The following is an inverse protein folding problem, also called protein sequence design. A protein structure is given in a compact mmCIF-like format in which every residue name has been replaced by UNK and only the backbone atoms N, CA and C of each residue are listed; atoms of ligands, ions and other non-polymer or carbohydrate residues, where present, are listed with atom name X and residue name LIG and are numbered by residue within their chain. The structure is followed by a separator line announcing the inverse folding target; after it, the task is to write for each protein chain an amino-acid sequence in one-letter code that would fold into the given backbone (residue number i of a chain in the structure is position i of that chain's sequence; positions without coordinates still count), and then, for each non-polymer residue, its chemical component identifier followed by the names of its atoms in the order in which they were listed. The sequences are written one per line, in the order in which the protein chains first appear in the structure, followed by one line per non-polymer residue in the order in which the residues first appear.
data_IF_068486271916
#
_entry.id   IF_068486271916
#
_cell.length_a   1.000
_cell.length_b   1.000
_cell.length_c   1.000
_cell.angle_alpha   90.00
_cell.angle_beta   90.00
_cell.angle_gamma   90.00
#
_symmetry.space_group_name_H-M   'P 1'
#
loop_
_entity.id
_entity.type
_entity.pdbx_description
1 polymer ?
#
# COMPACT_ATOMS: atom_id res chain seq x y z
N UNK A 1 1.68 10.23 -14.98
CA UNK A 1 1.65 10.00 -13.48
C UNK A 1 0.45 9.90 -13.09
N UNK A 2 -0.15 8.65 -12.07
CA UNK A 2 -1.34 9.25 -11.24
C UNK A 2 -0.92 10.14 -10.34
N UNK A 3 -2.15 10.49 -9.84
CA UNK A 3 -2.13 11.55 -8.96
C UNK A 3 -1.32 10.95 -7.79
N UNK A 4 -1.97 9.64 -7.32
CA UNK A 4 -1.92 8.97 -6.15
C UNK A 4 0.08 8.62 -6.15
N UNK A 5 0.68 8.57 -7.29
CA UNK A 5 1.99 8.32 -7.37
C UNK A 5 2.38 9.20 -6.86
N UNK A 6 2.08 10.49 -7.56
CA UNK A 6 2.55 11.49 -7.31
C UNK A 6 3.16 12.27 -5.72
N UNK A 7 1.83 12.04 -4.98
CA UNK A 7 1.74 11.99 -3.01
C UNK A 7 2.86 11.31 -2.91
N UNK A 8 2.81 10.04 -3.15
CA UNK A 8 3.94 9.29 -2.72
C UNK A 8 5.23 9.58 -2.53
N UNK A 9 5.21 10.36 -4.15
CA UNK A 9 6.86 10.74 -4.74
C UNK A 9 7.36 12.02 -3.81
N UNK A 10 6.26 12.54 -2.90
CA UNK A 10 6.50 14.05 -2.51
C UNK A 10 6.86 13.46 -1.03
N UNK A 11 6.94 12.28 -0.58
CA UNK A 11 7.55 11.78 0.50
C UNK A 11 8.12 10.57 0.44
N UNK A 12 9.51 10.73 -0.82
CA UNK A 12 10.23 9.45 -0.92
C UNK A 12 11.04 8.96 -0.08
N UNK A 13 11.06 9.90 0.55
CA UNK A 13 12.57 10.12 1.77
C UNK A 13 11.83 9.19 2.99
N UNK A 14 10.57 8.84 3.00
CA UNK A 14 10.41 7.97 4.03
C UNK A 14 10.24 6.60 3.40
N UNK A 15 10.52 6.34 2.27
CA UNK A 15 10.17 4.88 2.07
C UNK A 15 11.92 4.08 1.64
N UNK A 16 12.47 4.27 2.76
CA UNK A 16 14.11 3.38 2.88
C UNK A 16 13.81 1.65 3.13
N UNK A 17 14.65 0.98 2.13
CA UNK A 17 14.34 -0.04 2.49
C UNK A 17 13.35 -1.01 1.97
N UNK A 18 13.28 -2.07 1.92
CA UNK A 18 12.53 -2.71 0.77
C UNK A 18 10.35 -2.21 0.91
N UNK A 19 10.12 -2.24 0.01
CA UNK A 19 8.73 -1.56 -0.26
C UNK A 19 7.80 -2.16 -1.02
N UNK A 20 6.76 -2.51 -0.51
CA UNK A 20 5.72 -3.13 -1.39
C UNK A 20 4.65 -2.67 -1.78
N UNK A 21 4.18 -2.00 -2.87
CA UNK A 21 3.23 -1.15 -3.50
C UNK A 21 1.99 -2.51 -4.34
N UNK A 22 0.68 -2.16 -2.77
CA UNK A 22 -0.09 -3.17 -3.69
C UNK A 22 -1.25 -2.51 -4.56
N UNK A 23 -1.55 -2.86 -5.20
CA UNK A 23 -2.50 -2.31 -5.95
C UNK A 23 -1.84 -0.91 -6.90
N UNK A 24 -0.57 -0.73 -7.24
CA UNK A 24 -0.31 -0.03 -7.86
C UNK A 24 -0.80 0.57 -9.64
N UNK A 25 -0.66 1.59 -9.73
CA UNK A 25 -1.18 1.96 -11.21
C UNK A 25 0.01 1.99 -12.23
N UNK A 26 -0.14 1.10 -13.27
CA UNK A 26 1.00 0.80 -14.40
C UNK A 26 1.11 1.86 -14.83
N UNK A 27 2.59 2.74 -13.88
CA UNK A 27 2.91 4.13 -14.49
C UNK A 27 4.77 3.97 -14.14
N UNK A 28 5.33 5.18 -14.10
CA UNK A 28 6.58 5.22 -14.00
C UNK A 28 7.25 4.86 -12.60
N UNK A 29 6.09 4.82 -11.74
CA UNK A 29 6.50 4.81 -9.74
C UNK A 29 7.88 3.87 -9.88
N UNK A 30 7.59 2.20 -10.45
CA UNK A 30 8.58 1.53 -9.72
C UNK A 30 10.10 1.81 -10.08
N UNK A 31 10.47 2.94 -11.20
CA UNK A 31 11.25 3.52 -11.45
C UNK A 31 11.81 4.61 -10.57
N UNK A 32 11.02 4.77 -9.95
CA UNK A 32 11.49 6.64 -9.20
C UNK A 32 11.84 5.43 -7.97
N UNK A 33 11.46 4.38 -7.51
CA UNK A 33 11.47 3.32 -6.21
C UNK A 33 12.13 2.66 -6.11
N UNK A 34 13.66 2.68 -6.65
CA UNK A 34 13.90 1.42 -6.96
C UNK A 34 14.16 0.18 -6.32
N UNK A 35 13.87 0.10 -4.65
CA UNK A 35 13.74 -0.71 -4.18
C UNK A 35 11.99 -1.15 -4.05
N UNK A 36 11.29 -0.78 -5.07
CA UNK A 36 9.52 -0.98 -4.62
C UNK A 36 9.54 -2.02 -5.66
N UNK A 37 8.52 -2.83 -4.55
CA UNK A 37 8.21 -4.33 -5.23
C UNK A 37 6.87 -4.16 -5.42
N UNK A 38 6.10 -4.23 -6.84
CA UNK A 38 4.57 -4.32 -6.97
C UNK A 38 3.72 -5.60 -6.74
N UNK A 39 2.54 -5.47 -6.33
CA UNK A 39 2.08 -6.77 -6.49
C UNK A 39 -0.09 -6.14 -6.44
N UNK A 40 0.03 -6.64 -7.75
CA UNK A 40 -1.11 -6.52 -8.75
C UNK A 40 -2.35 -7.53 -8.67
N UNK A 41 -3.42 -7.19 -9.22
CA UNK A 41 -4.32 -8.70 -9.02
C UNK A 41 -5.04 -8.22 -10.15
N UNK A 42 -4.70 -7.50 -10.88
CA UNK A 42 -5.06 -7.47 -12.37
C UNK A 42 -4.02 -7.97 -13.91
N UNK A 43 -4.26 -8.74 -14.83
CA UNK A 43 -2.83 -9.31 -14.94
C UNK A 43 -2.54 -8.19 -16.24
N UNK A 44 -3.62 -7.42 -16.33
CA UNK A 44 -3.02 -6.40 -17.73
C UNK A 44 -2.00 -5.38 -16.88
N UNK A 45 -2.36 -5.14 -15.83
CA UNK A 45 -1.51 -4.12 -14.94
C UNK A 45 -0.04 -4.86 -15.07
N UNK A 46 -0.40 -6.13 -14.40
CA UNK A 46 1.16 -6.52 -13.76
C UNK A 46 2.13 -6.87 -15.37
N UNK A 47 1.26 -7.40 -16.56
CA UNK A 47 2.02 -7.75 -18.02
C UNK A 47 2.26 -6.09 -18.07
N UNK A 48 1.42 -4.97 -18.40
CA UNK A 48 2.62 -3.41 -18.68
C UNK A 48 3.47 -3.40 -17.53
N UNK A 49 3.59 -3.81 -16.38
CA UNK A 49 4.68 -3.45 -15.58
C UNK A 49 6.06 -3.87 -15.28
N UNK A 50 5.36 -5.46 -15.71
CA UNK A 50 6.60 -6.28 -16.05
C UNK A 50 7.18 -6.16 -17.70
N UNK A 51 6.43 -5.18 -18.48
CA UNK A 51 7.14 -5.20 -19.97
C UNK A 51 8.34 -4.01 -19.34
N UNK A 52 7.96 -2.90 -18.53
CA UNK A 52 8.74 -1.93 -18.70
C UNK A 52 9.90 -2.11 -17.27
N UNK A 53 9.58 -2.84 -16.38
CA UNK A 53 9.97 -3.07 -14.76
C UNK A 53 10.34 -4.72 -15.03
N UNK A 54 10.87 -5.56 -15.67
CA UNK A 54 11.36 -6.69 -15.44
C UNK A 54 11.15 -6.96 -13.81
N UNK A 55 10.30 -8.11 -13.44
CA UNK A 55 10.22 -8.99 -11.80
C UNK A 55 10.46 -7.99 -11.34
N UNK A 56 10.06 -6.64 -11.06
CA UNK A 56 9.58 -5.81 -10.48
C UNK A 56 8.07 -6.07 -9.65
N UNK A 57 7.27 -6.96 -9.93
CA UNK A 57 5.82 -6.87 -9.97
C UNK A 57 5.44 -8.38 -9.97
N UNK A 58 4.04 -8.22 -9.39
CA UNK A 58 3.98 -9.90 -9.27
C UNK A 58 2.52 -9.52 -9.24
N UNK A 59 1.20 -10.70 -10.26
CA UNK A 59 0.24 -11.19 -10.23
C UNK A 59 0.41 -12.35 -9.50
N UNK A 60 -0.99 -11.65 -8.41
CA UNK A 60 -2.03 -12.94 -7.31
C UNK A 60 -2.80 -12.76 -6.52
N UNK A 61 -3.72 -13.53 -5.93
CA UNK A 61 -4.24 -12.75 -4.63
C UNK A 61 -3.72 -13.32 -3.43
N UNK A 62 -2.58 -13.97 -3.04
CA UNK A 62 -2.00 -13.87 -1.45
C UNK A 62 -0.79 -12.96 -1.89
N UNK A 63 -0.01 -12.56 -0.89
CA UNK A 63 1.11 -11.28 -0.29
C UNK A 63 2.20 -12.10 -1.14
N UNK A 64 2.91 -11.66 -1.53
CA UNK A 64 4.30 -11.70 -2.16
C UNK A 64 4.86 -12.54 -0.99
N UNK A 65 5.62 -13.14 -1.12
CA UNK A 65 6.70 -13.78 0.06
C UNK A 65 7.86 -13.46 0.00
N UNK A 66 8.16 -11.76 0.83
CA UNK A 66 9.39 -11.46 0.32
C UNK A 66 9.23 -10.31 2.05
N UNK A 67 10.61 -10.37 2.26
CA UNK A 67 10.61 -9.54 3.42
C UNK A 67 10.47 -7.74 2.78
N UNK A 68 9.74 -7.46 3.89
CA UNK A 68 9.28 -5.99 3.49
C UNK A 68 9.75 -4.77 4.95
N UNK A 69 9.71 -3.75 4.30
CA UNK A 69 10.11 -3.12 5.67
C UNK A 69 8.72 -2.09 5.99
N UNK A 70 8.19 -1.64 4.55
CA UNK A 70 6.78 -1.37 4.58
C UNK A 70 6.05 -1.23 3.34
N UNK A 71 4.93 -0.82 3.40
CA UNK A 71 3.80 -1.24 2.02
C UNK A 71 3.29 0.07 2.35
N UNK A 72 2.43 0.17 0.66
CA UNK A 72 1.82 1.84 0.63
C UNK A 72 0.28 0.35 0.19
N UNK A 73 -0.53 1.12 0.32
CA UNK A 73 -1.75 -0.24 -0.04
C UNK A 73 -2.57 1.50 -1.06
N UNK A 74 -2.53 1.06 -2.45
CA UNK A 74 -3.55 2.26 -3.09
C UNK A 74 -5.19 1.85 -2.92
N UNK A 75 -5.68 2.72 -2.54
CA UNK A 75 -7.34 3.00 -2.01
C UNK A 75 -7.85 1.96 -3.36
N UNK A 76 -8.51 0.28 -2.99
CA UNK A 76 -8.67 -0.36 -3.90
C UNK A 76 -10.61 0.51 -4.14
N UNK A 77 -11.22 0.19 -5.32
CA UNK A 77 -13.15 0.36 -5.12
C UNK A 77 -13.62 0.11 -4.24
N UNK A 78 -13.42 -1.15 -3.34
CA UNK A 78 -14.16 -2.00 -2.72
C UNK A 78 -13.88 -1.09 -1.04
N UNK A 79 -14.59 -1.53 -0.28
CA UNK A 79 -13.90 -1.26 1.35
C UNK A 79 -13.91 -3.16 1.80
N UNK A 80 -14.89 -4.22 1.28
CA UNK A 80 -14.23 -5.02 2.01
C UNK A 80 -12.90 -5.38 0.96
N UNK A 81 -12.20 -5.40 0.21
CA UNK A 81 -11.09 -5.93 -0.40
C UNK A 81 -10.00 -4.34 0.59
N UNK A 82 -10.21 -3.50 0.51
CA UNK A 82 -9.63 -2.85 1.64
C UNK A 82 -9.50 -3.33 2.85
N UNK A 83 -10.22 -3.84 3.92
CA UNK A 83 -10.12 -4.53 4.94
C UNK A 83 -9.52 -5.95 4.66
N UNK A 84 -9.52 -6.62 3.01
CA UNK A 84 -8.47 -7.42 2.69
C UNK A 84 -7.30 -7.65 2.87
N UNK A 85 -6.89 -6.35 2.46
CA UNK A 85 -5.74 -5.79 2.11
C UNK A 85 -4.77 -5.70 3.18
N UNK A 86 -5.65 -4.74 3.76
CA UNK A 86 -5.28 -4.49 5.40
C UNK A 86 -4.79 -5.32 6.56
N UNK A 87 -5.80 -6.29 6.31
CA UNK A 87 -5.16 -7.28 7.42
C UNK A 87 -4.43 -8.66 6.71
N UNK A 88 -4.15 -8.52 5.31
CA UNK A 88 -3.53 -9.30 5.14
C UNK A 88 -1.88 -8.84 5.01
N UNK A 89 -1.45 -7.61 4.47
CA UNK A 89 -0.38 -6.99 4.85
C UNK A 89 -0.20 -6.55 6.12
N UNK A 90 -0.87 -5.86 7.18
CA UNK A 90 -0.46 -5.78 8.17
C UNK A 90 -0.31 -7.17 9.05
N UNK A 91 -0.51 -7.86 8.71
CA UNK A 91 0.21 -9.31 9.64
C UNK A 91 1.35 -9.62 9.13
N UNK A 92 1.88 -9.34 8.06
CA UNK A 92 3.48 -9.23 7.75
C UNK A 92 4.04 -8.76 7.67
N UNK A 93 3.55 -7.46 8.64
CA UNK A 93 4.76 -6.25 9.08
C UNK A 93 4.65 -5.66 10.20
N UNK A 94 4.46 -6.65 11.30
CA UNK A 94 4.12 -5.89 12.74
C UNK A 94 5.35 -4.74 12.72
N UNK A 95 4.93 -4.16 13.21
CA UNK A 95 6.16 -3.15 13.97
C UNK A 95 6.59 -1.91 12.93
N UNK A 96 5.79 -2.21 11.62
CA UNK A 96 6.82 -1.74 10.77
C UNK A 96 5.33 -0.65 10.15
N UNK A 97 5.98 0.07 9.14
CA UNK A 97 4.76 1.43 8.40
C UNK A 97 3.89 0.70 7.71
N UNK A 98 2.73 1.16 7.65
CA UNK A 98 1.48 1.36 6.39
C UNK A 98 1.11 2.52 6.31
N UNK A 99 1.25 1.92 4.56
CA UNK A 99 0.68 3.59 4.19
C UNK A 99 -0.63 3.06 3.14
N UNK A 100 -1.55 4.13 3.27
CA UNK A 100 -2.32 4.38 2.51
C UNK A 100 -2.81 5.34 1.00
N UNK A 101 -3.02 5.20 0.47
CA UNK A 101 -3.09 6.78 -0.53
C UNK A 101 -4.62 6.36 -1.22
N UNK A 102 -5.47 7.46 -1.82
CA UNK A 102 -6.10 7.06 -2.55
C UNK A 102 -6.86 8.67 -2.73
N UNK A 103 -7.64 9.12 -3.51
CA UNK A 103 -8.13 9.91 -3.81
C UNK A 103 -9.39 10.33 -3.16
N UNK A 104 -9.44 11.56 -2.58
CA UNK A 104 -10.77 12.02 -1.53
C UNK A 104 -11.89 11.63 -2.44
N UNK A 105 -12.23 11.79 -3.49
CA UNK A 105 -13.68 11.74 -4.06
C UNK A 105 -13.75 9.56 -4.44
N UNK A 106 -12.68 9.11 -3.87
CA UNK A 106 -12.80 7.29 -3.59
C UNK A 106 -12.79 7.50 -2.55
N UNK A 107 -13.29 8.12 -1.48
CA UNK A 107 -13.57 7.19 0.14
C UNK A 107 -12.20 7.39 0.62
N UNK A 108 -10.65 7.69 0.36
CA UNK A 108 -10.07 7.65 1.04
C UNK A 108 -10.22 8.46 2.68
N UNK A 109 -10.52 9.25 3.45
CA UNK A 109 -10.47 9.60 4.50
C UNK A 109 -11.63 8.48 5.42
N UNK A 110 -12.90 7.98 4.69
CA UNK A 110 -13.33 6.96 5.16
C UNK A 110 -12.47 5.75 5.29
N UNK A 111 -12.03 5.36 4.36
CA UNK A 111 -10.80 4.09 4.32
C UNK A 111 -9.92 4.36 5.26
N UNK A 112 -8.88 5.30 5.72
CA UNK A 112 -8.08 5.49 6.40
C UNK A 112 -8.57 5.17 7.92
N UNK A 113 -10.00 5.38 8.30
CA UNK A 113 -10.34 4.53 9.58
C UNK A 113 -10.84 3.37 9.89
N UNK A 114 -10.34 1.94 8.65
CA UNK A 114 -10.34 0.99 8.36
C UNK A 114 -9.26 0.61 8.56
N UNK A 115 -7.91 1.55 8.79
CA UNK A 115 -6.74 1.43 9.48
C UNK A 115 -6.79 1.41 11.34
N UNK A 116 -7.42 1.98 11.67
CA UNK A 116 -7.60 1.78 13.22
C UNK A 116 -7.10 0.55 13.87
N UNK A 117 -8.17 -0.50 13.51
CA UNK A 117 -7.67 -2.18 14.08
C UNK A 117 -6.31 -1.98 14.56
N UNK A 118 -5.35 -1.51 13.79
CA UNK A 118 -4.02 -2.10 13.31
C UNK A 118 -3.30 -1.05 13.65
N UNK A 119 -3.64 0.31 13.57
CA UNK A 119 -2.37 1.45 14.36
C UNK A 119 -3.60 2.47 14.18
N UNK A 120 -2.64 3.72 14.96
CA UNK A 120 -3.02 5.23 14.77
C UNK A 120 -3.13 5.79 13.30
N UNK A 121 -4.35 5.99 12.66
CA UNK A 121 -4.15 6.90 11.41
C UNK A 121 -3.21 8.06 11.08
N UNK A 122 -2.62 8.66 10.67
CA UNK A 122 -1.83 10.03 10.41
C UNK A 122 -1.53 10.18 8.93
N UNK A 123 -2.93 11.27 8.79
CA UNK A 123 -2.50 12.11 7.87
C UNK A 123 -1.18 12.81 6.96
N UNK A 124 -0.28 12.44 6.17
CA UNK A 124 0.88 12.62 6.09
C UNK A 124 1.23 14.02 4.72
N UNK A 125 -0.10 13.67 3.94
CA UNK A 125 0.15 14.81 3.10
C UNK A 125 -0.92 14.68 2.44
N UNK A 126 -1.84 15.58 1.26
CA UNK A 126 -3.01 16.07 0.82
C UNK A 126 -2.51 17.32 -0.48
N UNK A 127 -2.22 16.22 -1.48
CA UNK A 127 -1.89 16.99 -2.55
C UNK A 127 -2.63 16.53 -4.13
N UNK A 128 -2.86 16.83 -5.02
CA UNK A 128 -3.58 16.60 -6.37
C UNK A 128 -5.05 15.48 -5.96
N UNK A 129 -5.97 16.40 -4.80
CA UNK A 129 -6.91 15.92 -4.68
C UNK A 129 -6.92 14.43 -4.13
N UNK A 130 -5.58 14.00 -3.72
CA UNK A 130 -5.29 12.54 -2.94
C UNK A 130 -4.71 12.81 -1.51
N UNK A 131 -4.98 12.07 -0.90
CA UNK A 131 -4.10 11.89 0.69
C UNK A 131 -3.39 10.94 0.88
N UNK A 132 -2.43 10.65 1.94
CA UNK A 132 -1.58 9.93 1.99
C UNK A 132 -2.12 9.66 3.58
N UNK A 133 -1.99 8.16 4.22
CA UNK A 133 -2.51 8.21 5.32
C UNK A 133 -1.50 7.09 6.37
N UNK A 134 -0.83 7.20 7.09
CA UNK A 134 0.11 5.84 7.51
C UNK A 134 -0.42 5.16 9.54
N UNK A 135 -0.05 4.37 8.90
CA UNK A 135 -0.07 3.77 10.82
C UNK A 135 1.12 3.14 11.22
N UNK A 136 1.70 3.32 12.08
CA UNK A 136 3.10 1.71 12.80
C UNK A 136 2.20 0.92 12.96
N UNK A 137 2.35 -0.32 12.39
CA UNK A 137 1.35 -1.54 12.88
C UNK A 137 1.64 -2.00 14.18
N UNK A 138 1.30 -2.34 14.78
CA UNK A 138 1.08 -3.17 16.03
C UNK A 138 1.37 -4.04 16.21
N UNK A 139 2.41 -4.61 17.11
CA UNK A 139 2.49 -5.78 17.15
C UNK A 139 1.96 -6.74 17.20
N UNK A 140 1.89 -8.01 16.57
CA UNK A 140 0.84 -9.07 16.99
C UNK A 140 -0.36 -8.71 16.61
N UNK A 141 -0.55 -7.45 15.85
CA UNK A 141 -2.26 -7.10 15.98
C UNK A 141 -3.49 -8.57 16.15
N UNK A 142 -2.73 -9.38 15.63
CA UNK A 142 -3.90 -10.23 15.16
C UNK A 142 -3.80 -10.99 16.47
N UNK A 143 -2.85 -11.66 17.37
CA UNK A 143 -2.98 -12.41 18.63
C UNK A 143 -3.99 -11.77 19.47
N UNK A 144 -4.08 -10.53 19.60
CA UNK A 144 -4.89 -10.06 20.52
C UNK A 144 -6.54 -10.09 20.32
N UNK A 145 -7.08 -10.34 19.34
CA UNK A 145 -8.19 -10.03 19.56
C UNK A 145 -8.52 -11.70 18.56
N UNK A 146 -7.28 -12.43 18.53
CA UNK A 146 -7.55 -14.39 18.18
C UNK A 146 -8.33 -14.49 19.51
N UNK A 147 -7.99 -14.47 20.18
CA UNK A 147 -7.88 -15.05 21.14
C UNK A 147 -9.16 -14.93 21.05
N UNK A 148 -9.50 -13.79 21.16
CA UNK A 148 -10.61 -13.68 21.20
C UNK A 148 -11.10 -14.44 20.43
#
# INVERSE_FOLDING_TARGET
MDPRSEVLLRQAELFQGNLLLVGLPADDLLGRLPNAHGWCWHAGDQAALDARFPERSQFGVNVPERAFDAAVIFLPKSKDLTDYLLNAVAARLPGAELFLVGEKKSGIESAAKQMIPFGKPRKLDNARHCQLWQITVANAPHAVELES
#
